data_IF_302663282507
#
_entry.id   IF_302663282507
#
_cell.length_a   1.000
_cell.length_b   1.000
_cell.length_c   1.000
_cell.angle_alpha   90.00
_cell.angle_beta   90.00
_cell.angle_gamma   90.00
#
_symmetry.space_group_name_H-M   'P 1'
#
loop_
_entity.id
_entity.type
_entity.pdbx_description
1 polymer ?
#
# COMPACT_ATOMS: atom_id res chain seq x y z
N UNK A 1 -17.78 12.68 -18.92
CA UNK A 1 -16.75 12.44 -19.84
C UNK A 1 -16.66 11.29 -20.50
N UNK A 2 -15.81 11.11 -21.77
CA UNK A 2 -16.29 10.33 -22.72
C UNK A 2 -15.21 9.03 -21.90
N UNK A 3 -15.98 7.40 -21.75
CA UNK A 3 -15.14 6.64 -21.06
C UNK A 3 -14.25 6.09 -22.12
N UNK A 4 -13.21 6.46 -21.94
CA UNK A 4 -11.80 6.09 -22.83
C UNK A 4 -12.17 4.37 -23.22
N UNK A 5 -12.23 3.63 -24.60
CA UNK A 5 -12.38 2.38 -25.24
C UNK A 5 -11.17 1.79 -23.82
N UNK A 6 -11.45 0.91 -23.34
CA UNK A 6 -10.22 0.09 -22.57
C UNK A 6 -8.93 -0.50 -23.28
N UNK A 7 -9.18 -0.66 -24.40
CA UNK A 7 -8.35 -1.41 -25.95
C UNK A 7 -7.54 -0.69 -26.03
N UNK A 8 -7.89 0.38 -26.17
CA UNK A 8 -7.06 1.98 -26.73
C UNK A 8 -6.12 1.84 -25.36
N UNK A 9 -6.85 2.31 -24.53
CA UNK A 9 -6.22 2.92 -23.15
C UNK A 9 -5.05 2.13 -22.80
N UNK A 10 -5.42 0.91 -22.90
CA UNK A 10 -4.20 -0.44 -22.62
C UNK A 10 -3.02 -0.14 -23.32
N UNK A 11 -3.33 -0.56 -24.62
CA UNK A 11 -2.43 0.15 -25.73
C UNK A 11 -1.68 1.23 -25.79
N UNK A 12 -2.21 2.50 -25.03
CA UNK A 12 -2.07 3.71 -24.72
C UNK A 12 -0.67 3.16 -23.60
N UNK A 13 -1.60 2.92 -22.86
CA UNK A 13 -0.16 2.84 -21.42
C UNK A 13 1.03 1.74 -21.72
N UNK A 14 0.42 0.97 -22.22
CA UNK A 14 2.24 -0.14 -22.98
C UNK A 14 3.08 0.60 -23.46
N UNK A 15 2.33 1.70 -24.52
CA UNK A 15 3.21 2.64 -24.89
C UNK A 15 4.25 3.51 -24.89
N UNK A 16 3.29 4.29 -23.29
CA UNK A 16 3.45 5.38 -22.48
C UNK A 16 4.54 5.11 -21.56
N UNK A 17 4.31 3.69 -21.11
CA UNK A 17 5.04 3.18 -19.53
C UNK A 17 5.88 2.41 -20.09
N UNK A 18 6.77 2.09 -20.01
CA UNK A 18 8.03 0.90 -20.52
C UNK A 18 7.62 -0.14 -19.05
N UNK A 19 7.23 0.37 -18.55
CA UNK A 19 7.38 -0.52 -16.96
C UNK A 19 5.55 -0.91 -16.14
N UNK A 20 5.23 -0.85 -17.47
CA UNK A 20 3.52 -1.04 -17.67
C UNK A 20 3.68 -2.66 -16.93
N UNK A 21 4.15 -3.53 -16.97
CA UNK A 21 3.90 -4.20 -15.95
C UNK A 21 4.32 -4.57 -15.11
N UNK A 22 4.44 -3.68 -14.33
CA UNK A 22 4.47 -3.14 -12.62
C UNK A 22 3.09 -2.44 -12.42
N UNK A 23 2.22 -2.02 -13.02
CA UNK A 23 0.84 -1.62 -12.99
C UNK A 23 0.19 -3.21 -12.09
N UNK A 24 -0.06 -3.18 -10.78
CA UNK A 24 -0.97 -4.58 -10.36
C UNK A 24 -2.54 -4.01 -10.40
N UNK A 25 -3.07 -2.67 -10.47
CA UNK A 25 -4.76 -2.36 -11.02
C UNK A 25 -4.78 -1.13 -11.65
N UNK A 26 -5.84 -1.15 -12.71
CA UNK A 26 -6.26 -0.02 -13.46
C UNK A 26 -7.53 -0.07 -13.36
N UNK A 27 -8.44 1.01 -12.55
CA UNK A 27 -9.66 1.10 -12.66
C UNK A 27 -10.12 2.61 -12.61
N UNK A 28 -11.16 2.86 -13.57
CA UNK A 28 -12.12 4.49 -13.80
C UNK A 28 -12.92 3.74 -12.33
N UNK A 29 -12.71 5.45 -11.73
CA UNK A 29 -14.01 5.17 -10.37
C UNK A 29 -15.34 6.09 -11.08
N UNK A 30 -16.19 6.16 -10.57
CA UNK A 30 -17.59 6.69 -11.21
C UNK A 30 -17.22 8.62 -11.21
N UNK A 31 -16.26 9.24 -10.57
CA UNK A 31 -15.97 10.77 -10.81
C UNK A 31 -15.16 10.68 -11.96
N UNK A 32 -14.77 9.81 -12.79
CA UNK A 32 -14.49 10.13 -14.15
C UNK A 32 -12.39 9.89 -13.96
N UNK A 33 -12.16 9.47 -12.70
CA UNK A 33 -10.14 9.44 -12.90
C UNK A 33 -10.05 7.87 -12.93
N UNK A 34 -9.01 7.89 -13.40
CA UNK A 34 -8.22 6.70 -13.76
C UNK A 34 -7.32 6.50 -12.49
N UNK A 35 -7.79 5.47 -11.77
CA UNK A 35 -6.14 5.50 -10.70
C UNK A 35 -5.67 3.77 -11.30
N UNK A 36 -4.45 4.39 -10.53
CA UNK A 36 -3.26 2.95 -11.39
C UNK A 36 -2.51 3.09 -10.00
N UNK A 37 -2.87 1.23 -9.51
CA UNK A 37 -1.71 0.90 -8.64
C UNK A 37 -0.53 0.14 -8.85
N UNK A 38 0.18 0.53 -8.07
CA UNK A 38 1.57 0.18 -8.67
C UNK A 38 2.54 0.10 -7.16
N UNK A 39 3.27 -0.65 -7.07
CA UNK A 39 4.45 -0.77 -5.70
C UNK A 39 6.05 -0.33 -6.62
N UNK A 40 5.65 -0.23 -7.65
CA UNK A 40 7.37 0.30 -8.05
C UNK A 40 7.18 1.77 -8.06
N UNK A 41 8.09 2.38 -7.42
CA UNK A 41 8.02 3.82 -7.57
C UNK A 41 8.62 4.51 -9.01
N UNK A 42 9.22 3.70 -9.81
CA UNK A 42 9.69 3.73 -11.07
C UNK A 42 8.46 4.29 -11.83
N UNK A 43 8.14 3.12 -11.68
CA UNK A 43 6.14 2.98 -12.23
C UNK A 43 5.80 4.06 -11.92
N UNK A 44 5.55 4.42 -10.61
CA UNK A 44 4.16 5.26 -10.08
C UNK A 44 4.94 6.76 -10.75
N UNK A 45 6.53 7.34 -10.85
CA UNK A 45 6.91 8.76 -11.44
C UNK A 45 6.99 8.60 -12.72
N UNK A 46 6.72 7.54 -13.51
CA UNK A 46 6.30 7.62 -15.06
C UNK A 46 4.65 8.19 -14.96
N UNK A 47 4.36 7.33 -14.67
CA UNK A 47 2.55 7.26 -14.55
C UNK A 47 2.21 9.18 -14.30
N UNK A 48 2.93 9.36 -13.12
CA UNK A 48 3.11 11.02 -13.20
C UNK A 48 3.17 11.87 -13.98
N UNK A 49 3.81 11.36 -14.83
CA UNK A 49 4.59 12.38 -15.82
C UNK A 49 3.65 12.67 -17.14
N UNK A 50 2.42 11.88 -17.45
CA UNK A 50 1.22 11.87 -18.14
C UNK A 50 0.53 12.81 -18.02
N UNK A 51 0.83 14.10 -18.96
CA UNK A 51 0.43 14.90 -19.15
C UNK A 51 -1.32 14.76 -20.33
N UNK A 52 -1.07 13.87 -21.19
CA UNK A 52 -2.07 13.42 -22.08
C UNK A 52 -2.02 12.09 -21.93
N UNK A 53 -3.97 12.04 -21.88
CA UNK A 53 -3.78 9.99 -22.84
C UNK A 53 -4.82 10.15 -23.66
N UNK A 54 -4.67 10.10 -24.70
CA UNK A 54 -5.86 9.83 -25.79
C UNK A 54 -6.30 10.87 -26.16
N UNK A 55 -4.80 11.78 -26.89
CA UNK A 55 -5.18 13.18 -26.42
C UNK A 55 -6.22 14.37 -25.85
N UNK A 56 -6.27 14.23 -24.68
CA UNK A 56 -7.05 14.04 -23.73
C UNK A 56 -5.68 15.08 -22.24
N UNK A 57 -5.81 16.26 -22.43
CA UNK A 57 -5.16 16.56 -20.92
C UNK A 57 -6.00 15.77 -19.87
N UNK A 58 -4.53 15.46 -18.99
CA UNK A 58 -5.21 15.29 -17.81
C UNK A 58 -3.98 15.25 -16.82
N UNK A 59 -4.32 15.73 -15.42
CA UNK A 59 -3.93 15.95 -14.25
C UNK A 59 -3.65 14.97 -14.02
N UNK A 60 -2.55 14.85 -12.85
CA UNK A 60 -1.78 13.40 -12.53
C UNK A 60 -1.60 13.80 -11.15
N UNK A 61 -1.71 12.89 -9.95
CA UNK A 61 -1.43 13.47 -8.71
C UNK A 61 -1.38 12.08 -8.30
N UNK A 62 -0.50 11.89 -7.00
CA UNK A 62 0.22 10.54 -6.21
C UNK A 62 -1.15 10.91 -4.92
N UNK A 63 -1.84 9.92 -4.79
CA UNK A 63 -2.63 9.43 -3.62
C UNK A 63 -1.52 8.18 -2.89
N UNK A 64 -0.88 9.16 -1.84
CA UNK A 64 -0.16 8.39 -1.21
C UNK A 64 -0.88 7.70 0.24
N UNK A 65 -1.47 6.46 -0.09
CA UNK A 65 -2.32 5.94 1.14
C UNK A 65 -1.25 4.94 1.84
N UNK A 66 -0.82 6.10 3.16
CA UNK A 66 -0.35 5.02 4.19
C UNK A 66 -1.36 3.81 4.66
N UNK A 67 -1.33 2.81 4.05
CA UNK A 67 -2.02 1.94 4.35
C UNK A 67 -1.59 1.29 5.74
N UNK A 68 -1.75 1.50 6.58
CA UNK A 68 -1.47 1.04 7.97
C UNK A 68 -2.17 -0.15 8.17
N UNK A 69 -1.98 -1.08 8.17
CA UNK A 69 -2.45 -2.58 8.44
C UNK A 69 -2.38 -2.91 10.24
N UNK A 70 -3.19 -3.29 10.59
CA UNK A 70 -3.23 -3.73 12.00
C UNK A 70 -3.92 -4.66 12.25
N UNK A 71 -2.73 -5.87 12.96
CA UNK A 71 -3.25 -7.02 13.57
C UNK A 71 -3.02 -7.14 15.30
N UNK A 72 -3.90 -8.07 15.52
CA UNK A 72 -4.17 -8.25 16.94
C UNK A 72 -3.45 -10.20 17.24
N UNK A 73 -1.80 -10.08 17.70
CA UNK A 73 -1.38 -11.48 18.32
C UNK A 73 -1.96 -11.65 19.71
N UNK A 74 -2.54 -12.58 19.76
CA UNK A 74 -3.00 -12.73 21.00
C UNK A 74 -1.82 -13.52 22.02
N UNK A 75 -1.96 -13.98 22.97
CA UNK A 75 -0.57 -14.92 23.91
C UNK A 75 0.35 -14.75 23.44
N UNK A 76 1.32 -13.82 23.33
CA UNK A 76 2.51 -13.24 23.62
C UNK A 76 2.86 -12.98 24.83
N UNK A 77 3.93 -14.27 25.10
CA UNK A 77 4.86 -14.06 26.31
C UNK A 77 4.82 -12.55 27.15
N UNK A 78 4.97 -12.84 28.82
CA UNK A 78 4.77 -11.01 28.95
C UNK A 78 6.65 -10.71 28.95
N UNK A 79 7.58 -12.22 29.04
CA UNK A 79 8.62 -12.02 29.13
C UNK A 79 8.93 -11.44 27.79
N UNK A 80 8.54 -11.82 26.43
CA UNK A 80 9.31 -11.34 25.15
C UNK A 80 8.70 -9.94 25.28
N UNK A 81 10.09 -9.19 24.99
CA UNK A 81 9.92 -7.57 24.74
C UNK A 81 9.37 -7.02 23.44
N UNK A 82 8.67 -6.39 23.38
CA UNK A 82 8.25 -5.60 22.04
C UNK A 82 9.32 -5.87 20.78
N UNK A 83 10.44 -5.54 21.14
CA UNK A 83 11.95 -5.54 20.38
C UNK A 83 12.33 -6.57 19.71
N UNK A 84 12.20 -7.85 20.80
CA UNK A 84 12.48 -9.20 20.56
C UNK A 84 11.73 -9.68 19.11
N UNK A 85 9.97 -9.42 19.87
CA UNK A 85 8.65 -9.78 19.08
C UNK A 85 8.61 -8.73 17.37
N UNK A 86 9.24 -7.45 17.33
CA UNK A 86 9.14 -6.88 16.21
C UNK A 86 10.53 -7.28 15.46
N UNK A 87 12.18 -7.67 15.84
CA UNK A 87 12.58 -8.64 14.93
C UNK A 87 12.57 -9.35 14.52
N UNK A 88 11.70 -10.15 15.04
CA UNK A 88 11.14 -11.78 14.62
C UNK A 88 10.06 -11.63 13.75
N UNK A 89 9.23 -10.67 13.90
CA UNK A 89 8.14 -10.12 12.90
C UNK A 89 8.74 -9.83 11.21
N UNK A 90 9.45 -9.00 11.78
CA UNK A 90 10.29 -8.29 10.38
C UNK A 90 11.38 -9.10 10.00
N UNK A 91 12.28 -9.98 10.57
CA UNK A 91 13.08 -10.63 9.59
C UNK A 91 12.73 -11.77 8.95
N UNK A 92 10.96 -12.28 9.07
CA UNK A 92 10.53 -13.29 8.34
C UNK A 92 9.95 -12.71 7.54
N UNK A 93 9.44 -11.83 7.37
CA UNK A 93 8.22 -10.84 6.33
C UNK A 93 8.28 -9.55 5.70
N UNK A 94 9.47 -8.93 5.45
CA UNK A 94 9.96 -7.91 5.09
C UNK A 94 8.83 -6.86 5.54
N UNK A 95 8.59 -6.89 6.76
CA UNK A 95 7.13 -5.94 6.89
C UNK A 95 8.10 -4.69 8.25
N UNK A 96 7.58 -3.83 7.87
CA UNK A 96 7.96 -2.47 8.64
C UNK A 96 6.94 -1.60 9.61
N UNK A 97 7.31 -2.13 10.87
CA UNK A 97 6.68 -1.91 11.65
C UNK A 97 6.49 -1.00 12.49
N UNK A 98 5.30 0.15 12.02
CA UNK A 98 5.73 1.71 13.21
C UNK A 98 5.04 1.61 14.18
N UNK A 99 4.30 0.86 14.87
CA UNK A 99 4.02 0.70 16.21
C UNK A 99 3.74 -0.64 16.59
N UNK A 100 4.17 -0.71 18.07
CA UNK A 100 3.28 -2.03 18.89
C UNK A 100 2.96 -1.57 20.40
N UNK A 101 1.84 -2.52 20.38
CA UNK A 101 1.26 -2.01 22.08
C UNK A 101 0.98 -3.23 22.82
N UNK A 102 1.37 -3.40 23.83
CA UNK A 102 1.13 -4.54 24.57
C UNK A 102 -0.35 -4.63 25.62
N UNK A 103 -0.94 -5.18 25.69
CA UNK A 103 -2.37 -4.83 26.53
C UNK A 103 -2.28 -5.59 27.83
N UNK A 104 -1.82 -5.04 28.75
CA UNK A 104 -2.04 -5.73 30.68
C UNK A 104 -3.05 -5.81 31.24
N UNK A 105 -3.39 -6.37 31.64
CA UNK A 105 -4.56 -5.94 32.73
C UNK A 105 -3.57 -5.95 33.81
N UNK A 106 -4.31 -4.98 34.75
CA UNK A 106 -3.34 -4.67 36.38
C UNK A 106 -3.48 -5.49 37.06
N UNK A 107 -2.78 -6.51 37.56
CA UNK A 107 -2.96 -7.41 39.21
C UNK A 107 -3.19 -8.91 38.27
N UNK A 108 -2.64 -9.05 36.66
CA UNK A 108 -3.55 -10.56 36.19
C UNK A 108 -1.64 -11.05 36.40
N UNK A 109 -2.20 -12.76 37.40
CA UNK A 109 -1.06 -13.59 37.04
C UNK A 109 -0.65 -13.91 35.34
N UNK A 110 -1.70 -13.43 34.63
CA UNK A 110 -1.32 -14.04 33.04
C UNK A 110 0.31 -14.02 32.59
N UNK A 111 1.11 -15.24 31.98
CA UNK A 111 2.20 -15.01 31.65
C UNK A 111 2.24 -15.06 30.01
N UNK A 112 0.91 -14.47 29.50
CA UNK A 112 0.64 -14.19 28.38
C UNK A 112 0.10 -12.49 27.78
N UNK A 113 0.23 -11.91 27.45
CA UNK A 113 -0.47 -11.21 27.12
C UNK A 113 -0.48 -10.82 25.91
N UNK A 114 -1.80 -9.96 24.64
CA UNK A 114 -1.99 -9.66 23.57
C UNK A 114 -1.72 -8.40 22.77
N UNK A 115 -0.73 -8.64 22.04
CA UNK A 115 0.08 -7.29 21.49
C UNK A 115 -0.67 -7.18 20.13
N UNK A 116 -1.21 -5.29 19.99
CA UNK A 116 -1.34 -4.76 18.78
C UNK A 116 -0.49 -4.54 17.94
N UNK A 117 -0.48 -4.91 16.51
CA UNK A 117 1.11 -4.67 15.51
C UNK A 117 -0.02 -3.75 14.42
N UNK A 118 0.97 -2.55 14.54
CA UNK A 118 0.88 -1.84 13.05
C UNK A 118 2.20 -1.41 12.32
N UNK A 119 1.50 -2.34 11.56
CA UNK A 119 2.83 -1.88 10.08
C UNK A 119 2.21 -0.52 8.73
N UNK A 120 3.17 -0.26 8.29
CA UNK A 120 3.29 0.42 6.77
C UNK A 120 3.37 -0.68 5.94
N UNK A 121 2.29 -0.23 5.14
CA UNK A 121 2.67 -1.16 3.36
C UNK A 121 2.51 0.47 2.88
N UNK A 122 3.33 0.82 1.89
CA UNK A 122 3.31 1.85 1.12
C UNK A 122 2.52 0.99 -0.41
N UNK A 123 1.57 1.76 -0.65
CA UNK A 123 0.91 1.52 -1.96
C UNK A 123 0.72 2.56 -2.57
N UNK A 124 1.27 2.69 -3.98
CA UNK A 124 1.21 4.20 -4.77
C UNK A 124 0.12 3.72 -6.04
N UNK A 125 -0.79 4.91 -5.74
CA UNK A 125 -2.36 4.87 -6.18
C UNK A 125 -1.96 6.38 -6.63
N UNK A 126 -2.06 6.57 -8.14
CA UNK A 126 -2.33 7.88 -8.93
C UNK A 126 -3.47 8.39 -9.55
N UNK A 127 -3.88 8.90 -9.67
CA UNK A 127 -5.62 9.27 -10.54
C UNK A 127 -4.88 10.36 -11.96
#
# INVERSE_FOLDING_TARGET
MPRWNPFQLHTFIKQAIPEHLNIINMKYTHQGKLLFSTSDPVCAAKLLTLQNVLDIPVYTDVIWENISSRFFIPDIPTKTTLEELANELSCNNDIVISHMRRFMKPNSSQESSPVLVTILGTYYQIL
#
